data_IF_963530309072
#
_entry.id   IF_963530309072
#
_cell.length_a   1.000
_cell.length_b   1.000
_cell.length_c   1.000
_cell.angle_alpha   90.00
_cell.angle_beta   90.00
_cell.angle_gamma   90.00
#
_symmetry.space_group_name_H-M   'P 1'
#
loop_
_entity.id
_entity.type
_entity.pdbx_description
1 polymer ?
#
# COMPACT_ATOMS: atom_id res chain seq x y z
N UNK A 1 20.25 1.26 -9.34
CA UNK A 1 19.66 2.63 -9.38
C UNK A 1 19.68 3.70 -8.21
N UNK A 2 19.66 3.46 -6.90
CA UNK A 2 19.69 4.65 -5.93
C UNK A 2 20.93 5.05 -5.84
N UNK A 3 21.68 4.36 -6.11
CA UNK A 3 23.65 5.08 -6.17
C UNK A 3 23.57 5.71 -7.76
N UNK A 4 23.28 5.51 -8.49
CA UNK A 4 23.06 6.67 -9.66
C UNK A 4 22.44 7.89 -9.63
N UNK A 5 21.08 7.82 -8.77
CA UNK A 5 20.49 8.71 -8.52
C UNK A 5 20.43 9.66 -7.31
N UNK A 6 21.40 9.36 -6.65
CA UNK A 6 22.61 9.67 -5.26
C UNK A 6 21.17 9.68 -4.35
N UNK A 7 20.38 8.73 -4.49
CA UNK A 7 19.40 8.64 -2.84
C UNK A 7 19.61 7.79 -2.30
N UNK A 8 19.91 7.95 -1.03
CA UNK A 8 19.40 7.01 -0.01
C UNK A 8 18.38 6.08 -0.14
N UNK A 9 18.54 4.39 0.54
CA UNK A 9 17.83 3.16 0.70
C UNK A 9 17.77 2.82 1.98
N UNK A 10 16.22 2.65 2.57
CA UNK A 10 16.19 2.40 3.69
C UNK A 10 15.30 1.36 3.72
N UNK A 11 15.57 -0.39 3.45
CA UNK A 11 15.14 -1.28 3.93
C UNK A 11 14.10 -1.60 4.87
N UNK A 12 13.18 -2.13 4.82
CA UNK A 12 11.99 -1.75 6.18
C UNK A 12 11.58 -2.85 5.89
N UNK A 13 11.68 -3.86 7.44
CA UNK A 13 10.16 -5.62 7.51
C UNK A 13 9.18 -4.93 8.44
N UNK A 14 8.62 -5.07 7.38
CA UNK A 14 6.52 -4.40 8.37
C UNK A 14 6.40 -5.83 8.59
N UNK A 15 6.88 -7.12 8.02
CA UNK A 15 6.09 -8.23 8.65
C UNK A 15 6.34 -9.52 7.74
N UNK A 16 7.54 -9.78 7.32
CA UNK A 16 8.00 -10.46 6.87
C UNK A 16 7.75 -11.95 7.10
N UNK A 17 7.59 -13.03 6.46
CA UNK A 17 7.38 -14.23 7.03
C UNK A 17 8.82 -15.36 7.72
N UNK A 18 9.45 -14.57 6.88
CA UNK A 18 11.19 -15.08 7.45
C UNK A 18 11.68 -14.87 8.10
N UNK A 19 13.13 -15.19 8.56
CA UNK A 19 13.63 -14.64 9.54
C UNK A 19 14.37 -13.22 9.81
N UNK A 20 14.40 -12.09 10.11
CA UNK A 20 14.71 -11.02 10.12
C UNK A 20 16.33 -11.16 8.88
N UNK A 21 16.50 -10.21 8.21
CA UNK A 21 17.47 -9.46 7.27
C UNK A 21 18.32 -8.68 7.86
N UNK A 22 19.66 -9.26 7.57
CA UNK A 22 20.42 -8.40 8.20
C UNK A 22 20.60 -6.80 7.39
N UNK A 23 20.98 -5.40 8.18
CA UNK A 23 20.62 -4.76 7.53
C UNK A 23 19.33 -4.22 6.98
N UNK A 24 18.79 -4.88 6.97
CA UNK A 24 17.10 -4.40 6.87
C UNK A 24 16.50 -3.45 8.47
N UNK A 25 15.56 -2.57 8.40
CA UNK A 25 15.28 -2.49 9.57
C UNK A 25 13.72 -2.79 10.10
N UNK A 26 13.96 -3.47 11.53
CA UNK A 26 12.89 -4.46 11.56
C UNK A 26 11.57 -3.18 12.25
N UNK A 27 10.61 -3.27 11.63
CA UNK A 27 9.46 -2.43 12.19
C UNK A 27 8.17 -3.92 12.11
N UNK A 28 8.64 -4.63 12.06
CA UNK A 28 7.69 -5.95 12.32
C UNK A 28 6.66 -6.44 13.27
N UNK A 29 5.13 -6.21 12.82
CA UNK A 29 4.03 -6.36 13.01
C UNK A 29 4.11 -7.63 13.86
N UNK A 30 4.07 -8.72 12.68
CA UNK A 30 4.27 -10.11 12.99
C UNK A 30 4.48 -11.04 11.98
N UNK A 31 4.71 -12.21 11.89
CA UNK A 31 5.85 -13.05 10.70
C UNK A 31 4.52 -12.87 9.81
N UNK A 32 4.17 -11.88 8.28
CA UNK A 32 3.08 -12.17 7.69
C UNK A 32 1.08 -11.87 8.27
N UNK A 33 0.61 -11.93 7.56
CA UNK A 33 -0.65 -11.95 7.92
C UNK A 33 -1.54 -12.88 7.58
N UNK A 34 -2.64 -13.01 8.03
CA UNK A 34 -3.59 -14.16 7.99
C UNK A 34 -3.93 -13.97 6.43
N UNK A 35 -4.53 -15.45 6.24
CA UNK A 35 -5.50 -15.52 5.04
C UNK A 35 -6.80 -14.76 4.92
N UNK A 36 -6.76 -13.18 4.37
CA UNK A 36 -7.87 -12.84 4.37
C UNK A 36 -9.30 -13.82 3.58
N UNK A 37 -9.15 -14.60 3.33
CA UNK A 37 -10.51 -15.97 2.79
C UNK A 37 -11.37 -16.31 3.90
N UNK A 38 -10.23 -16.56 4.67
CA UNK A 38 -10.84 -17.47 6.24
C UNK A 38 -11.40 -16.62 7.20
N UNK A 39 -10.71 -15.06 7.54
CA UNK A 39 -11.43 -14.10 8.31
C UNK A 39 -10.07 -12.99 7.97
N UNK A 40 -10.13 -11.92 9.23
CA UNK A 40 -9.23 -11.09 8.93
C UNK A 40 -7.62 -11.00 8.39
N UNK A 41 -7.62 -10.33 7.63
CA UNK A 41 -5.97 -10.96 7.48
C UNK A 41 -4.98 -10.14 8.83
N UNK A 42 -5.57 -9.11 9.36
CA UNK A 42 -4.62 -8.66 10.81
C UNK A 42 -6.15 -8.40 11.79
N UNK A 43 -5.50 -8.11 13.22
CA UNK A 43 -6.45 -7.39 14.08
C UNK A 43 -6.58 -6.29 13.82
N UNK A 44 -7.53 -4.81 14.05
CA UNK A 44 -7.20 -3.60 13.76
C UNK A 44 -6.39 -3.29 14.46
N UNK A 45 -5.98 -3.58 16.11
CA UNK A 45 -4.93 -3.25 16.55
C UNK A 45 -3.18 -3.37 15.89
N UNK A 46 -3.17 -4.69 15.64
CA UNK A 46 -2.18 -4.75 14.44
C UNK A 46 -2.00 -3.51 12.95
N UNK A 47 -3.57 -3.37 12.60
CA UNK A 47 -2.86 -2.51 11.22
C UNK A 47 -2.79 -1.00 11.88
N UNK A 48 -3.44 -0.21 13.05
CA UNK A 48 -3.01 0.44 13.37
C UNK A 48 -1.77 1.08 13.77
N UNK A 49 -0.72 -0.27 14.76
CA UNK A 49 0.50 -0.16 14.66
C UNK A 49 1.49 -0.32 13.47
N UNK A 50 0.98 -1.01 12.51
CA UNK A 50 1.94 -1.00 11.15
C UNK A 50 1.55 0.46 10.45
N UNK A 51 0.54 1.43 10.77
CA UNK A 51 0.38 2.73 10.52
C UNK A 51 1.33 3.49 11.04
N UNK A 52 1.00 3.52 12.67
CA UNK A 52 1.94 3.90 13.66
C UNK A 52 3.40 3.78 13.17
N UNK A 53 4.35 2.74 12.83
CA UNK A 53 5.47 2.81 12.82
C UNK A 53 5.44 3.34 10.85
N UNK A 54 4.99 3.06 10.38
CA UNK A 54 4.76 4.28 9.10
C UNK A 54 5.31 5.87 9.27
N UNK A 55 4.32 5.96 10.16
CA UNK A 55 4.43 7.68 10.68
C UNK A 55 5.68 8.17 11.17
N UNK A 56 6.10 6.96 11.88
CA UNK A 56 7.18 7.38 12.92
C UNK A 56 8.81 7.23 11.85
N UNK A 57 8.42 6.46 10.74
CA UNK A 57 9.48 6.33 10.11
C UNK A 57 9.61 7.65 9.63
N UNK A 58 8.54 8.21 8.68
CA UNK A 58 8.52 9.23 8.28
C UNK A 58 8.91 10.59 8.61
N UNK A 59 8.82 10.54 10.02
CA UNK A 59 9.04 11.23 11.27
C UNK A 59 10.69 11.72 11.09
N UNK A 60 11.27 10.36 11.38
CA UNK A 60 12.47 10.13 11.70
C UNK A 60 13.32 11.02 10.32
N UNK A 61 12.76 10.20 9.03
CA UNK A 61 13.32 10.48 8.00
C UNK A 61 13.73 12.49 7.74
N UNK A 62 12.42 12.79 7.87
CA UNK A 62 12.62 14.43 8.00
C UNK A 62 13.45 15.15 9.01
N UNK A 63 13.52 14.66 10.49
CA UNK A 63 13.97 15.17 11.26
C UNK A 63 15.95 14.81 10.80
N UNK A 64 15.88 13.81 10.36
CA UNK A 64 17.44 13.32 9.86
C UNK A 64 18.16 14.03 8.45
N UNK A 65 16.88 15.16 7.77
CA UNK A 65 16.95 16.06 7.03
C UNK A 65 16.29 15.31 5.47
N UNK A 66 15.64 14.87 5.66
CA UNK A 66 15.40 14.02 4.26
C UNK A 66 14.00 15.12 3.81
N UNK A 67 14.22 15.72 2.83
CA UNK A 67 13.14 16.34 1.86
C UNK A 67 12.14 16.13 1.10
N UNK A 68 12.40 14.63 0.59
CA UNK A 68 11.58 14.00 0.39
C UNK A 68 11.68 12.42 0.19
N UNK A 69 10.17 12.08 0.34
CA UNK A 69 10.49 10.48 0.39
C UNK A 69 10.12 9.48 -1.04
N UNK A 70 10.14 8.78 -1.57
CA UNK A 70 10.29 7.89 -2.37
C UNK A 70 9.62 6.25 -1.72
N UNK A 71 8.13 6.08 -2.28
CA UNK A 71 7.63 4.96 -1.51
C UNK A 71 8.34 3.62 -2.72
N UNK A 72 8.63 2.30 -2.34
CA UNK A 72 8.31 1.00 -2.88
C UNK A 72 8.35 0.00 -1.73
N UNK A 73 8.30 -1.39 -2.45
CA UNK A 73 7.45 -2.25 -1.81
C UNK A 73 8.15 -3.94 -2.35
N UNK A 74 8.14 -5.00 -1.80
CA UNK A 74 8.84 -5.69 -2.32
C UNK A 74 7.59 -7.01 -1.55
N UNK A 75 6.74 -6.81 -1.68
CA UNK A 75 5.59 -7.96 -0.86
C UNK A 75 5.23 -8.46 -1.87
N UNK A 76 5.14 -10.12 -1.59
CA UNK A 76 5.08 -11.20 -2.14
C UNK A 76 3.28 -11.21 -2.13
N UNK A 77 2.18 -11.74 -3.16
CA UNK A 77 1.27 -11.66 -3.19
C UNK A 77 0.55 -10.29 -2.82
N UNK A 78 0.70 -9.14 -2.81
CA UNK A 78 0.52 -7.48 -2.19
C UNK A 78 0.00 -6.88 -3.50
N UNK A 79 -0.30 -7.52 -4.67
CA UNK A 79 -1.27 -7.00 -5.48
C UNK A 79 -2.75 -7.51 -5.03
N UNK A 80 -3.22 -8.78 -4.63
CA UNK A 80 -4.44 -9.20 -4.19
C UNK A 80 -4.71 -8.16 -3.04
N UNK A 81 -4.09 -8.07 -2.46
CA UNK A 81 -4.32 -6.97 -1.11
C UNK A 81 -5.24 -5.65 -1.39
N UNK A 82 -4.00 -4.81 -2.20
CA UNK A 82 -4.38 -4.16 -2.61
C UNK A 82 -5.65 -3.74 -3.79
N UNK A 83 -5.67 -5.09 -4.42
CA UNK A 83 -7.15 -5.17 -5.57
C UNK A 83 -8.30 -4.82 -4.45
N UNK A 84 -7.98 -5.84 -3.68
CA UNK A 84 -9.33 -6.19 -2.63
C UNK A 84 -9.60 -4.87 -1.74
N UNK A 85 -8.53 -3.93 -1.04
CA UNK A 85 -8.34 -2.80 -0.37
C UNK A 85 -9.31 -1.62 -1.64
N UNK A 86 -8.55 -1.13 -2.86
CA UNK A 86 -9.17 -0.56 -3.36
C UNK A 86 -10.69 -0.60 -3.98
N UNK A 87 -11.17 -1.98 -4.20
CA UNK A 87 -12.24 -2.38 -5.02
C UNK A 87 -13.31 -1.95 -3.54
N UNK A 88 -12.79 -1.91 -2.30
CA UNK A 88 -14.34 -1.56 -1.35
C UNK A 88 -13.81 -0.11 -1.51
N UNK A 89 -13.08 0.49 -1.24
CA UNK A 89 -12.71 1.71 -0.77
C UNK A 89 -13.35 2.61 -1.94
N UNK A 90 -13.62 2.52 -3.11
CA UNK A 90 -13.89 2.55 -4.25
C UNK A 90 -15.24 2.61 -4.70
N UNK A 91 -15.51 1.19 -3.92
CA UNK A 91 -16.90 0.32 -4.71
C UNK A 91 -17.23 0.46 -5.86
N UNK A 92 -15.85 -0.44 -6.21
CA UNK A 92 -15.43 -0.92 -7.77
C UNK A 92 -15.70 -2.05 -7.90
N UNK A 93 -16.15 -2.90 -9.35
CA UNK A 93 -16.13 -4.15 -9.38
C UNK A 93 -14.72 -4.89 -8.98
N UNK A 94 -14.65 -6.15 -8.68
CA UNK A 94 -13.17 -6.56 -7.83
C UNK A 94 -12.37 -6.97 -9.57
N UNK A 95 -12.97 -7.32 -10.54
CA UNK A 95 -12.85 -7.67 -11.69
C UNK A 95 -11.98 -6.38 -12.66
N UNK A 96 -12.46 -5.28 -12.19
CA UNK A 96 -11.93 -3.93 -12.92
C UNK A 96 -10.72 -3.69 -12.19
N UNK A 97 -10.72 -3.94 -10.26
CA UNK A 97 -9.68 -3.50 -9.67
C UNK A 97 -8.54 -4.76 -10.15
N UNK A 98 -9.06 -5.51 -10.68
CA UNK A 98 -7.93 -6.63 -10.57
C UNK A 98 -6.70 -7.17 -11.68
N UNK A 99 -5.30 -6.50 -11.45
CA UNK A 99 -4.69 -7.21 -12.87
C UNK A 99 -3.81 -8.43 -12.36
N UNK A 100 -3.07 -8.75 -13.62
CA UNK A 100 -2.31 -10.11 -13.41
C UNK A 100 -1.34 -10.24 -12.28
N UNK A 101 -0.50 -8.68 -12.04
CA UNK A 101 0.70 -8.69 -11.22
C UNK A 101 1.88 -8.98 -11.97
N UNK A 102 2.29 -10.39 -11.23
CA UNK A 102 3.52 -10.50 -11.88
C UNK A 102 3.77 -11.40 -12.96
N UNK A 103 2.52 -11.59 -13.59
CA UNK A 103 2.14 -12.17 -14.83
C UNK A 103 0.95 -13.68 -14.90
N UNK A 104 -0.11 -13.26 -14.46
CA UNK A 104 -0.69 -14.88 -14.06
C UNK A 104 -1.28 -14.99 -15.27
N UNK A 105 -1.61 -16.14 -15.32
CA UNK A 105 -2.59 -16.52 -16.52
C UNK A 105 -3.89 -16.52 -16.61
N UNK A 106 -4.51 -16.81 -17.27
CA UNK A 106 -6.18 -16.27 -17.11
C UNK A 106 -6.77 -17.10 -15.96
N UNK A 107 -6.49 -18.46 -15.99
CA UNK A 107 -7.28 -19.27 -14.67
C UNK A 107 -6.18 -18.45 -13.54
N UNK A 108 -4.74 -18.21 -13.29
CA UNK A 108 -4.15 -17.35 -12.19
C UNK A 108 -5.68 -16.51 -11.91
N UNK A 109 -5.49 -15.53 -12.98
CA UNK A 109 -6.34 -14.11 -12.68
C UNK A 109 -7.47 -14.78 -12.37
N UNK A 110 -8.74 -15.26 -12.85
CA UNK A 110 -9.79 -15.78 -12.09
C UNK A 110 -9.57 -16.77 -10.62
N UNK A 111 -8.95 -17.35 -10.74
CA UNK A 111 -8.56 -17.24 -9.11
C UNK A 111 -8.11 -16.74 -8.29
N UNK A 112 -7.80 -15.28 -8.48
CA UNK A 112 -7.47 -14.06 -7.74
C UNK A 112 -8.35 -12.79 -7.39
N UNK A 113 -9.50 -13.05 -8.33
CA UNK A 113 -10.67 -12.31 -8.62
C UNK A 113 -11.25 -13.42 -7.59
N UNK A 114 -11.65 -14.41 -7.73
CA UNK A 114 -12.40 -15.53 -6.76
C UNK A 114 -12.37 -15.34 -5.36
N UNK A 115 -10.75 -15.21 -4.91
CA UNK A 115 -9.98 -15.34 -3.74
C UNK A 115 -10.54 -13.93 -3.44
N UNK A 116 -10.60 -12.62 -3.75
CA UNK A 116 -10.88 -11.32 -3.08
C UNK A 116 -12.41 -11.26 -3.25
N UNK A 117 -12.88 -11.30 -3.71
CA UNK A 117 -14.86 -11.93 -3.59
C UNK A 117 -15.10 -12.69 -2.08
N UNK A 118 -14.58 -13.83 -2.14
CA UNK A 118 -14.40 -14.64 -0.84
C UNK A 118 -13.61 -13.59 0.20
N UNK A 119 -12.21 -13.20 0.11
CA UNK A 119 -12.33 -12.16 1.28
C UNK A 119 -13.36 -11.07 1.78
N UNK A 120 -13.42 -10.39 0.69
CA UNK A 120 -14.98 -9.29 0.89
C UNK A 120 -16.03 -9.94 1.53
N UNK A 121 -16.52 -10.92 1.11
CA UNK A 121 -17.25 -11.43 1.52
C UNK A 121 -17.76 -12.43 3.00
N UNK A 122 -16.50 -12.84 3.12
CA UNK A 122 -16.28 -13.42 4.35
C UNK A 122 -15.91 -12.30 5.42
N UNK A 123 -15.14 -11.25 5.05
CA UNK A 123 -15.08 -10.41 6.34
C UNK A 123 -15.82 -8.87 6.61
N UNK A 124 -16.99 -8.56 5.59
CA UNK A 124 -17.82 -8.01 5.23
C UNK A 124 -17.16 -6.39 5.65
N UNK A 125 -15.78 -6.04 5.23
CA UNK A 125 -14.87 -4.61 5.60
C UNK A 125 -16.09 -3.65 5.47
N UNK A 126 -16.29 -2.15 6.13
CA UNK A 126 -16.72 -1.19 6.18
C UNK A 126 -16.21 -0.10 5.43
N UNK A 127 -16.58 0.16 4.20
CA UNK A 127 -15.90 0.91 3.58
C UNK A 127 -15.73 2.19 3.80
N UNK A 128 -16.32 3.14 4.37
CA UNK A 128 -15.99 4.57 5.27
C UNK A 128 -15.31 3.99 6.52
N UNK A 129 -14.51 3.01 6.66
CA UNK A 129 -13.88 2.76 7.47
C UNK A 129 -12.43 1.88 6.71
N UNK A 130 -11.20 3.25 6.76
CA UNK A 130 -10.31 2.73 5.67
C UNK A 130 -9.26 1.58 6.69
N UNK A 131 -8.94 1.94 8.49
CA UNK A 131 -8.59 0.84 9.26
C UNK A 131 -9.35 -0.30 9.05
N UNK A 132 -10.59 -0.45 9.12
CA UNK A 132 -11.01 -1.91 8.86
C UNK A 132 -11.11 -2.38 7.67
N UNK A 133 -10.90 -1.79 6.58
CA UNK A 133 -10.79 -2.74 5.09
C UNK A 133 -9.15 -2.83 5.35
N UNK A 134 -8.03 -2.27 5.55
CA UNK A 134 -7.06 -2.60 5.98
C UNK A 134 -6.67 -3.44 6.48
N UNK A 135 -7.58 -3.60 8.09
CA UNK A 135 -7.40 -4.85 8.97
C UNK A 135 -7.71 -6.21 8.41
N UNK A 136 -8.96 -6.04 7.59
CA UNK A 136 -9.84 -7.28 6.85
C UNK A 136 -9.09 -7.81 5.35
N UNK A 137 -8.41 -7.07 4.77
CA UNK A 137 -8.33 -7.36 3.53
C UNK A 137 -7.04 -6.98 3.12
N UNK A 138 -5.94 -5.64 3.95
CA UNK A 138 -4.79 -5.43 3.62
C UNK A 138 -3.38 -6.52 3.85
N UNK A 139 -2.46 -5.65 4.08
CA UNK A 139 -1.55 -6.03 4.53
C UNK A 139 -0.29 -5.27 5.23
N UNK A 140 0.47 -5.48 6.12
CA UNK A 140 1.13 -4.88 6.46
C UNK A 140 2.39 -3.49 5.68
N UNK A 141 2.89 -4.14 4.88
CA UNK A 141 3.19 -3.13 4.03
C UNK A 141 2.51 -2.27 3.52
N UNK A 142 1.52 -2.10 3.22
CA UNK A 142 0.18 -1.41 2.58
C UNK A 142 0.36 -0.26 3.64
N UNK A 143 -0.21 -1.00 4.92
CA UNK A 143 -0.95 -0.34 6.13
C UNK A 143 0.30 0.69 6.71
N UNK A 144 1.73 -0.16 6.64
CA UNK A 144 3.42 0.54 6.98
C UNK A 144 3.47 1.86 5.95
N UNK A 145 3.30 1.47 4.93
CA UNK A 145 2.98 3.17 3.04
C UNK A 145 2.33 3.82 3.60
N UNK A 146 0.76 3.36 4.45
CA UNK A 146 -0.11 4.39 4.12
C UNK A 146 0.10 5.54 5.73
N UNK A 147 0.69 4.44 6.93
CA UNK A 147 1.34 5.59 7.60
C UNK A 147 2.92 6.21 7.03
N UNK A 148 3.47 5.97 6.38
CA UNK A 148 4.32 6.94 5.63
C UNK A 148 4.06 8.55 5.11
N UNK A 149 2.71 7.98 3.94
CA UNK A 149 1.83 9.08 3.50
C UNK A 149 1.53 9.76 4.68
N UNK A 150 0.56 9.54 6.13
CA UNK A 150 0.45 10.50 6.96
C UNK A 150 1.07 11.26 7.39
N UNK A 151 2.66 10.44 7.84
CA UNK A 151 3.82 10.94 8.58
C UNK A 151 4.19 11.94 7.68
N UNK A 152 4.34 11.96 6.46
CA UNK A 152 5.14 12.88 5.34
C UNK A 152 4.46 14.52 5.85
N UNK A 153 2.87 13.80 5.39
CA UNK A 153 1.88 14.85 5.65
C UNK A 153 2.24 15.86 6.61
N UNK A 154 2.27 15.12 8.02
CA UNK A 154 2.36 15.41 9.50
C UNK A 154 3.69 16.28 9.78
N UNK A 155 4.59 16.07 8.87
CA UNK A 155 6.55 16.42 8.94
C UNK A 155 6.47 17.41 7.88
N UNK A 156 5.23 17.74 6.83
CA UNK A 156 5.88 18.38 5.69
C UNK A 156 6.51 18.47 4.45
N UNK A 157 6.99 17.06 4.41
CA UNK A 157 7.69 15.76 3.90
C UNK A 157 7.07 15.67 2.37
N UNK A 158 7.19 15.61 1.42
CA UNK A 158 6.61 15.15 0.08
C UNK A 158 6.92 13.89 0.35
N UNK A 159 5.92 12.58 -0.55
CA UNK A 159 5.93 11.57 -0.44
C UNK A 159 5.48 10.79 -1.88
N UNK A 160 6.71 10.62 -2.17
CA UNK A 160 6.11 10.14 -3.88
C UNK A 160 5.98 8.27 -3.51
N UNK A 161 4.45 8.16 -4.49
CA UNK A 161 4.01 6.90 -4.82
C UNK A 161 4.43 6.50 -5.92
N UNK A 162 5.24 4.72 -5.67
CA UNK A 162 5.83 4.61 -7.10
C UNK A 162 4.61 3.66 -8.03
N UNK A 163 3.99 3.10 -7.51
CA UNK A 163 2.99 2.25 -8.45
C UNK A 163 1.50 1.94 -8.19
N UNK A 164 1.18 1.02 -8.13
CA UNK A 164 -0.53 0.96 -7.81
C UNK A 164 -0.31 0.35 -6.49
N UNK A 165 0.67 -0.12 -5.75
CA UNK A 165 0.43 -0.79 -4.27
C UNK A 165 0.63 0.81 -3.29
N UNK A 166 1.55 1.12 -4.09
CA UNK A 166 1.95 2.95 -3.09
C UNK A 166 0.97 3.76 -3.28
N UNK A 167 0.02 3.48 -4.49
CA UNK A 167 -1.27 4.37 -4.86
C UNK A 167 -2.36 3.81 -3.87
N UNK A 168 -2.86 2.82 -3.88
CA UNK A 168 -3.53 1.80 -2.88
C UNK A 168 -2.93 2.43 -1.06
N UNK A 169 -1.85 2.07 -0.70
CA UNK A 169 -1.42 2.95 0.41
C UNK A 169 -1.71 4.70 0.76
N UNK A 170 -1.91 5.17 -0.36
CA UNK A 170 -1.50 6.83 -0.31
C UNK A 170 -3.85 6.51 -0.12
N UNK A 171 -3.99 5.69 -0.91
CA UNK A 171 -5.75 6.55 -0.60
C UNK A 171 -6.36 6.14 0.39
N UNK A 172 -5.72 5.16 1.35
CA UNK A 172 -6.12 4.95 2.14
C UNK A 172 -5.60 6.04 3.48
N UNK A 173 -4.43 6.18 3.08
CA UNK A 173 -3.82 7.77 3.90
C UNK A 173 -4.37 8.50 3.45
N UNK A 174 -5.35 9.18 2.67
CA UNK A 174 -6.46 10.27 1.88
C UNK A 174 -7.63 10.26 2.67
N UNK A 175 -7.81 8.54 3.03
CA UNK A 175 -9.07 8.28 3.16
C UNK A 175 -9.42 8.46 4.85
N UNK A 176 -8.39 8.03 5.24
CA UNK A 176 -7.76 8.60 6.69
C UNK A 176 -7.76 9.80 7.66
N UNK A 177 -7.21 10.56 6.74
CA UNK A 177 -6.69 12.04 6.61
C UNK A 177 -6.80 13.18 5.27
N UNK A 178 -7.78 13.62 4.92
CA UNK A 178 -8.21 14.14 3.69
C UNK A 178 -6.78 15.27 3.39
N UNK A 179 -6.57 15.75 4.29
CA UNK A 179 -4.99 16.80 4.48
C UNK A 179 -4.04 15.93 3.92
N UNK A 180 -3.69 14.92 4.58
CA UNK A 180 -2.54 13.94 3.41
C UNK A 180 -2.06 14.18 2.09
N UNK A 181 -3.44 14.64 1.36
CA UNK A 181 -3.38 15.13 -0.12
C UNK A 181 -2.21 15.66 -0.46
N UNK A 182 -1.44 16.33 0.05
CA UNK A 182 -1.15 17.61 0.06
C UNK A 182 0.45 17.30 -0.33
N UNK A 183 0.82 15.91 0.90
CA UNK A 183 1.95 15.86 0.73
C UNK A 183 1.70 14.18 -0.44
N UNK A 184 0.92 13.65 -1.07
CA UNK A 184 0.52 12.53 -1.73
C UNK A 184 1.16 13.02 -3.53
N UNK A 185 2.40 12.23 -3.90
CA UNK A 185 2.72 12.86 -5.36
C UNK A 185 3.24 11.18 -6.03
N UNK A 186 2.05 11.80 -7.05
CA UNK A 186 2.38 10.09 -7.96
C UNK A 186 3.61 10.33 -9.08
N UNK A 187 4.60 9.29 -9.17
CA UNK A 187 5.32 9.21 -9.57
C UNK A 187 5.46 8.74 -11.28
N UNK A 188 4.41 7.78 -11.43
CA UNK A 188 3.78 7.56 -12.90
C UNK A 188 2.63 6.36 -12.56
N UNK A 189 2.44 6.46 -13.50
CA UNK A 189 0.71 5.15 -13.80
C UNK A 189 1.27 4.05 -13.90
N UNK A 190 1.40 2.91 -13.56
CA UNK A 190 1.87 1.46 -13.56
C UNK A 190 0.37 0.56 -14.59
N UNK A 191 1.15 -0.30 -15.42
CA UNK A 191 0.48 -0.87 -16.13
C UNK A 191 -0.97 -1.32 -15.67
N UNK A 192 -0.91 -1.64 -13.87
CA UNK A 192 -2.15 -2.41 -13.17
C UNK A 192 -3.49 -1.73 -13.79
N UNK A 193 -4.72 -2.35 -13.82
CA UNK A 193 -5.58 -1.58 -14.35
C UNK A 193 -6.14 -0.86 -13.87
N UNK A 194 -6.27 -1.03 -12.45
CA UNK A 194 -6.72 -0.26 -11.20
C UNK A 194 -6.11 1.01 -11.09
N UNK A 195 -4.80 1.09 -11.34
CA UNK A 195 -3.58 2.17 -10.82
C UNK A 195 -4.31 3.38 -11.71
N UNK A 196 -4.95 4.08 -12.49
CA UNK A 196 -5.33 5.36 -13.46
C UNK A 196 -6.64 5.14 -12.52
N UNK A 197 -7.95 4.43 -11.85
CA UNK A 197 -8.58 4.93 -10.97
C UNK A 197 -8.26 5.21 -9.71
N UNK A 198 -7.39 4.48 -9.07
CA UNK A 198 -6.61 5.09 -7.76
C UNK A 198 -6.16 6.26 -7.97
N UNK A 199 -5.62 6.55 -9.11
CA UNK A 199 -4.66 8.40 -9.63
C UNK A 199 -5.99 8.87 -9.22
N UNK A 200 -7.01 8.73 -10.08
CA UNK A 200 -7.84 9.65 -9.98
C UNK A 200 -8.68 10.01 -9.49
N UNK A 201 -9.25 8.85 -8.12
CA UNK A 201 -9.79 8.91 -6.95
C UNK A 201 -8.24 9.98 -5.93
N UNK A 202 -7.64 9.53 -5.78
CA UNK A 202 -6.64 10.85 -5.09
C UNK A 202 -6.72 11.93 -5.65
N UNK A 203 -7.25 12.40 -7.20
CA UNK A 203 -6.80 14.05 -7.72
C UNK A 203 -5.82 13.68 -7.85
N UNK A 204 -4.86 13.04 -8.78
CA UNK A 204 -3.84 13.08 -8.56
C UNK A 204 -3.45 12.81 -10.10
N UNK A 205 -2.47 13.54 -10.90
CA UNK A 205 -1.82 13.06 -12.36
C UNK A 205 -0.01 12.65 -12.26
N UNK A 206 0.25 11.56 -12.59
CA UNK A 206 1.73 11.30 -12.84
C UNK A 206 2.47 11.94 -13.44
N UNK A 207 3.53 12.19 -12.35
CA UNK A 207 4.97 12.82 -12.90
C UNK A 207 5.29 12.73 -14.21
N UNK A 208 5.69 11.60 -14.52
CA UNK A 208 5.88 10.92 -15.47
C UNK A 208 5.02 9.93 -16.35
N UNK A 209 5.08 10.15 -17.70
CA UNK A 209 3.73 9.16 -18.56
C UNK A 209 4.95 7.93 -19.14
N UNK A 210 5.48 7.49 -18.56
CA UNK A 210 5.68 5.85 -19.00
C UNK A 210 5.28 4.32 -19.02
N UNK A 211 5.45 3.76 -19.87
CA UNK A 211 4.62 2.32 -20.06
C UNK A 211 5.56 1.40 -19.22
N UNK A 212 5.60 1.65 -17.99
CA UNK A 212 6.78 0.79 -17.19
C UNK A 212 5.78 0.11 -16.45
N UNK A 213 6.23 -1.42 -17.03
CA UNK A 213 5.77 -3.18 -16.50
C UNK A 213 6.23 -3.54 -15.40
#
# INVERSE_FOLDING_TARGET
MARTAHCDVLPVDMGMAGEPVPGVRSCRIAAGTADFTQGPAMSRAEAVQAVGEGIALARELAEDGYRLIATGEMGIGNTTTSSAVAAVLLGQPVELMTGRGAGLSDEGLARKVDAICRGILCNEPDPEDPLDVLSKLGGFDIAGLCGVFLGGALAGVPVLADGFISGVAALCAVRLCPAAAKAVFASHCSAEPAARIVLEALGKAPIITAGLH
#
